data_IF_930519903309
#
_entry.id   IF_930519903309
#
_cell.length_a   1.000
_cell.length_b   1.000
_cell.length_c   1.000
_cell.angle_alpha   90.00
_cell.angle_beta   90.00
_cell.angle_gamma   90.00
#
_symmetry.space_group_name_H-M   'P 1'
#
loop_
_entity.id
_entity.type
_entity.pdbx_description
1 polymer ?
#
# COMPACT_ATOMS: atom_id res chain seq x y z
N UNK A 1 4.90 -6.66 -10.91
CA UNK A 1 4.03 -5.92 -11.07
C UNK A 1 2.86 -5.92 -10.38
N UNK A 2 2.28 -4.81 -9.44
CA UNK A 2 1.24 -4.95 -8.40
C UNK A 2 -0.32 -4.77 -9.13
N UNK A 3 -0.57 -4.28 -9.96
CA UNK A 3 -1.23 -2.93 -10.40
C UNK A 3 -1.81 -3.03 -11.63
N UNK A 4 -2.66 -4.12 -11.88
CA UNK A 4 -3.24 -4.89 -12.58
C UNK A 4 -4.88 -4.50 -12.77
N UNK A 5 -5.62 -3.51 -13.21
CA UNK A 5 -7.16 -3.40 -13.45
C UNK A 5 -7.97 -3.65 -11.77
N UNK A 6 -7.95 -2.24 -11.38
CA UNK A 6 -9.39 -1.90 -10.86
C UNK A 6 -10.44 -2.07 -11.48
N UNK A 7 -11.34 -2.55 -10.90
CA UNK A 7 -12.73 -2.03 -11.86
C UNK A 7 -13.76 -2.25 -10.46
N UNK A 8 -14.51 -1.63 -10.36
CA UNK A 8 -15.62 -1.20 -9.55
C UNK A 8 -16.40 -2.07 -8.98
N UNK A 9 -16.37 -2.55 -7.65
CA UNK A 9 -17.04 -3.19 -6.80
C UNK A 9 -15.94 -4.01 -5.12
N UNK A 10 -16.52 -3.30 -4.48
CA UNK A 10 -15.88 -3.75 -3.40
C UNK A 10 -14.81 -5.03 -3.53
N UNK A 11 -12.96 -4.26 -3.46
CA UNK A 11 -11.95 -5.22 -3.86
C UNK A 11 -10.81 -4.93 -2.51
N UNK A 12 -10.43 -6.62 -2.02
CA UNK A 12 -9.51 -6.34 -1.61
C UNK A 12 -8.04 -7.37 -1.85
N UNK A 13 -6.46 -6.75 -1.59
CA UNK A 13 -5.79 -6.71 -2.56
C UNK A 13 -4.97 -7.15 -1.43
N UNK A 14 -3.90 -8.07 -1.24
CA UNK A 14 -2.74 -8.16 -0.55
C UNK A 14 -1.78 -8.60 -0.91
N UNK A 15 -0.73 -7.77 -0.35
CA UNK A 15 0.49 -8.01 -1.31
C UNK A 15 1.55 -8.50 0.09
N UNK A 16 2.78 -9.58 -0.28
CA UNK A 16 3.32 -9.56 0.87
C UNK A 16 5.12 -9.91 0.29
N UNK A 17 6.08 -8.71 0.73
CA UNK A 17 7.25 -8.84 0.21
C UNK A 17 8.26 -9.22 1.29
N UNK A 18 9.98 -9.58 0.73
CA UNK A 18 10.74 -9.40 2.03
C UNK A 18 10.56 -8.79 3.33
N UNK A 19 10.11 -8.90 4.37
CA UNK A 19 9.61 -7.67 5.61
C UNK A 19 8.51 -6.61 5.36
N UNK A 20 7.55 -6.94 4.36
CA UNK A 20 6.39 -6.00 4.32
C UNK A 20 4.96 -6.48 4.05
N UNK A 21 4.38 -6.31 4.85
CA UNK A 21 2.86 -7.11 4.35
C UNK A 21 1.59 -5.89 4.23
N UNK A 22 0.99 -6.14 3.30
CA UNK A 22 -0.08 -4.52 2.91
C UNK A 22 -1.30 -5.89 2.98
N UNK A 23 -2.01 -4.75 3.10
CA UNK A 23 -3.70 -5.17 3.21
C UNK A 23 -4.11 -3.93 2.71
N UNK A 24 -4.97 -3.60 1.54
CA UNK A 24 -6.13 -2.86 1.19
C UNK A 24 -7.25 -3.40 0.48
N UNK A 25 -8.38 -2.00 0.53
CA UNK A 25 -9.50 -2.79 1.06
C UNK A 25 -10.13 -1.39 0.30
N UNK A 26 -10.93 -1.25 -1.29
CA UNK A 26 -11.35 0.24 -1.67
C UNK A 26 -12.97 -0.11 -1.31
N UNK A 27 -13.77 0.55 -0.71
CA UNK A 27 -15.06 0.94 -0.27
C UNK A 27 -15.67 2.42 -0.93
N UNK A 28 -16.44 2.93 -1.39
CA UNK A 28 -17.31 4.09 -2.28
C UNK A 28 -16.24 5.23 -2.09
N UNK A 29 -15.12 4.84 -2.86
CA UNK A 29 -13.98 5.85 -3.35
C UNK A 29 -12.99 6.09 -2.05
N UNK A 30 -13.10 5.35 -1.02
CA UNK A 30 -12.11 5.18 -0.42
C UNK A 30 -11.29 4.14 -0.15
N UNK A 31 -10.13 4.34 0.08
CA UNK A 31 -8.76 3.43 0.27
C UNK A 31 -8.02 2.87 1.50
N UNK A 32 -8.70 1.77 2.08
CA UNK A 32 -8.27 2.01 3.43
C UNK A 32 -7.14 0.68 3.47
N UNK A 33 -5.77 1.37 3.66
CA UNK A 33 -4.58 0.87 3.76
C UNK A 33 -4.12 0.23 5.15
N UNK A 34 -3.75 -1.17 5.54
CA UNK A 34 -3.04 -1.27 6.66
C UNK A 34 -1.98 -2.49 6.54
N UNK A 35 -0.93 -2.44 7.41
CA UNK A 35 0.11 -3.37 7.54
C UNK A 35 1.32 -2.84 7.75
N UNK A 36 2.64 -3.38 7.12
CA UNK A 36 3.93 -3.02 6.95
C UNK A 36 4.70 -2.43 6.28
N UNK A 37 5.10 -1.47 5.84
CA UNK A 37 5.90 -0.88 4.90
C UNK A 37 7.31 -0.03 4.85
N UNK A 38 7.82 -0.16 3.87
CA UNK A 38 9.09 0.88 4.35
C UNK A 38 8.70 2.38 3.99
N UNK A 39 9.43 3.14 4.77
CA UNK A 39 9.09 4.13 4.68
C UNK A 39 9.40 5.12 2.92
N UNK A 40 10.08 4.98 2.38
CA UNK A 40 10.37 4.95 0.72
C UNK A 40 9.42 4.44 -0.12
N UNK A 41 8.77 3.45 0.14
CA UNK A 41 7.50 2.45 -0.28
C UNK A 41 6.18 3.28 -0.13
N UNK A 42 5.68 3.93 1.16
CA UNK A 42 4.97 4.63 1.42
C UNK A 42 4.69 5.59 0.73
N UNK A 43 5.24 6.71 0.58
CA UNK A 43 5.02 8.06 -0.66
C UNK A 43 4.23 7.43 -1.90
N UNK A 44 5.27 6.12 -2.54
CA UNK A 44 5.57 6.06 -4.04
C UNK A 44 4.06 5.14 -3.95
N UNK A 45 3.21 4.83 -2.66
CA UNK A 45 2.21 3.77 -2.81
C UNK A 45 1.20 4.91 -2.72
N UNK A 46 1.08 6.00 -1.77
CA UNK A 46 0.14 6.56 -1.77
C UNK A 46 0.14 7.91 -2.67
N UNK A 47 0.60 7.97 -3.61
CA UNK A 47 1.21 8.72 -4.63
C UNK A 47 0.36 7.57 -6.01
N UNK A 48 0.54 6.51 -6.15
CA UNK A 48 -0.60 5.80 -7.37
C UNK A 48 -1.74 5.50 -6.49
N UNK A 49 -1.51 5.49 -5.74
CA UNK A 49 -3.23 5.56 -4.97
C UNK A 49 -4.09 6.60 -5.20
N UNK A 50 -3.54 7.64 -5.21
CA UNK A 50 -4.01 8.71 -5.88
C UNK A 50 -4.60 9.22 -7.37
N UNK A 51 -3.88 8.63 -8.36
CA UNK A 51 -3.66 8.80 -9.40
C UNK A 51 -5.24 7.73 -9.53
N UNK A 52 -5.90 7.01 -9.28
CA UNK A 52 -6.98 6.40 -9.51
C UNK A 52 -7.98 6.99 -9.31
N UNK A 53 -8.54 7.34 -10.47
CA UNK A 53 -9.85 7.77 -10.86
C UNK A 53 -11.20 7.22 -10.18
N UNK A 54 -11.64 8.08 -9.36
CA UNK A 54 -13.20 8.09 -8.50
C UNK A 54 -12.49 7.77 -7.24
N UNK A 55 -11.22 7.92 -6.76
CA UNK A 55 -10.64 8.14 -5.64
C UNK A 55 -10.85 9.70 -4.50
N UNK A 56 -11.52 9.55 -3.54
CA UNK A 56 -12.02 10.94 -2.71
C UNK A 56 -11.49 10.45 -1.59
N UNK A 57 -10.44 9.58 -0.99
CA UNK A 57 -10.09 9.55 0.19
C UNK A 57 -8.77 8.26 0.43
N UNK A 58 -7.66 8.59 1.15
CA UNK A 58 -7.28 7.00 1.78
C UNK A 58 -6.87 7.55 2.93
N UNK A 59 -7.59 6.44 3.55
CA UNK A 59 -7.27 5.96 5.14
C UNK A 59 -6.11 5.30 5.58
N UNK A 60 -4.75 5.29 6.02
CA UNK A 60 -3.83 4.83 6.25
C UNK A 60 -3.46 4.48 7.66
N UNK A 61 -4.11 4.87 8.39
CA UNK A 61 -4.04 4.82 10.06
C UNK A 61 -3.28 3.74 10.09
N UNK A 62 -4.04 2.58 9.82
CA UNK A 62 -3.05 1.30 10.27
C UNK A 62 -1.59 0.81 9.72
N UNK A 63 -1.22 1.61 8.99
CA UNK A 63 0.00 1.64 8.72
C UNK A 63 1.18 1.60 9.14
N UNK A 64 2.18 0.52 9.71
CA UNK A 64 2.92 0.53 10.40
C UNK A 64 4.53 0.69 9.04
N UNK A 65 5.45 1.11 10.44
CA UNK A 65 7.00 1.10 9.58
C UNK A 65 7.55 0.02 9.52
N UNK A 66 8.48 -0.40 9.06
CA UNK A 66 9.18 -1.69 8.76
C UNK A 66 10.85 -1.21 8.31
N UNK A 67 11.77 -1.37 9.41
CA UNK A 67 12.70 -1.02 8.96
C UNK A 67 12.97 -1.89 7.53
N UNK A 68 14.01 -0.65 5.94
CA UNK A 68 14.47 -1.47 4.85
C UNK A 68 15.09 -2.68 5.29
N UNK A 69 14.84 -3.95 4.40
CA UNK A 69 15.65 -4.83 4.46
C UNK A 69 17.02 -4.72 3.76
N UNK A 70 17.85 -3.63 4.29
CA UNK A 70 18.90 -3.27 4.03
C UNK A 70 19.90 -2.54 5.10
N UNK A 71 20.04 -3.34 5.73
CA UNK A 71 21.31 -3.31 6.88
C UNK A 71 22.10 -4.40 7.22
N UNK A 72 22.65 -5.17 6.11
CA UNK A 72 23.70 -6.20 6.24
C UNK A 72 24.67 -5.14 5.42
N UNK A 73 25.29 -4.16 6.00
CA UNK A 73 26.77 -3.94 5.35
C UNK A 73 27.27 -4.88 6.21
N UNK A 74 27.54 -5.81 5.00
CA UNK A 74 29.12 -6.51 4.98
C UNK A 74 30.54 -5.10 4.90
N UNK A 75 31.05 -5.36 6.05
CA UNK A 75 32.08 -4.11 6.29
C UNK A 75 33.13 -5.34 5.66
#
# INVERSE_FOLDING_TARGET
LWLERWVSGHRKLEGRTAGEELRMMAYRGVIVVSGRITVGRRNALLHRLWEIDGIIGIDDRDLSYTAPASAHFTE
#
